data_IF_847382383428
#
_entry.id   IF_847382383428
#
_cell.length_a   1.000
_cell.length_b   1.000
_cell.length_c   1.000
_cell.angle_alpha   90.00
_cell.angle_beta   90.00
_cell.angle_gamma   90.00
#
_symmetry.space_group_name_H-M   'P 1'
#
loop_
_entity.id
_entity.type
_entity.pdbx_description
1 polymer ?
#
# COMPACT_ATOMS: atom_id res chain seq x y z
N UNK A 1 -61.77 -11.04 -73.45
CA UNK A 1 -60.88 -10.13 -73.06
C UNK A 1 -60.60 -11.01 -71.91
N UNK A 2 -58.96 -11.74 -72.33
CA UNK A 2 -58.43 -12.85 -71.31
C UNK A 2 -57.37 -11.82 -70.43
N UNK A 3 -57.75 -12.22 -68.64
CA UNK A 3 -56.74 -11.73 -67.84
C UNK A 3 -55.69 -12.51 -67.80
N UNK A 4 -54.21 -12.43 -67.96
CA UNK A 4 -53.69 -13.47 -67.15
C UNK A 4 -53.21 -12.72 -65.90
N UNK A 5 -53.31 -13.88 -65.06
CA UNK A 5 -52.73 -14.24 -63.96
C UNK A 5 -50.98 -14.24 -64.04
N UNK A 6 -50.36 -13.08 -62.89
CA UNK A 6 -49.00 -13.13 -62.58
C UNK A 6 -48.71 -14.43 -61.96
N UNK A 7 -47.55 -14.71 -62.19
CA UNK A 7 -46.52 -16.19 -61.97
C UNK A 7 -46.18 -15.85 -60.76
N UNK A 8 -46.53 -16.55 -59.23
CA UNK A 8 -45.76 -16.66 -58.31
C UNK A 8 -44.39 -17.25 -58.18
N UNK A 9 -43.47 -16.90 -58.03
CA UNK A 9 -42.24 -17.83 -57.55
C UNK A 9 -42.28 -18.32 -56.45
N UNK A 10 -42.51 -19.47 -56.11
CA UNK A 10 -41.69 -20.58 -54.70
C UNK A 10 -40.61 -19.93 -54.55
N UNK A 11 -39.86 -19.65 -53.46
CA UNK A 11 -38.71 -19.74 -53.26
C UNK A 11 -38.93 -20.70 -52.08
N UNK A 12 -38.36 -22.44 -52.47
CA UNK A 12 -37.91 -23.15 -51.56
C UNK A 12 -36.78 -22.86 -50.86
N UNK A 13 -37.24 -22.77 -49.64
CA UNK A 13 -36.21 -22.99 -48.40
C UNK A 13 -36.04 -24.08 -47.83
N UNK A 14 -34.72 -24.82 -48.59
CA UNK A 14 -34.56 -26.16 -48.28
C UNK A 14 -33.90 -25.82 -47.06
N UNK A 15 -34.65 -26.69 -46.09
CA UNK A 15 -34.21 -26.66 -44.55
C UNK A 15 -32.93 -27.81 -44.15
N UNK A 16 -31.77 -27.19 -43.76
CA UNK A 16 -31.18 -28.85 -44.02
C UNK A 16 -31.39 -29.41 -42.08
N UNK A 17 -31.44 -31.36 -42.68
CA UNK A 17 -31.66 -31.31 -41.78
C UNK A 17 -31.22 -31.36 -40.24
N UNK A 18 -31.77 -31.78 -39.10
CA UNK A 18 -31.72 -31.54 -37.48
C UNK A 18 -30.23 -32.34 -37.55
N UNK A 19 -30.18 -33.20 -37.89
CA UNK A 19 -28.46 -33.97 -37.61
C UNK A 19 -27.35 -33.45 -37.94
N UNK A 20 -27.57 -32.61 -39.26
CA UNK A 20 -26.35 -31.84 -39.67
C UNK A 20 -26.56 -30.57 -39.32
N UNK A 21 -27.73 -29.61 -38.59
CA UNK A 21 -27.15 -28.27 -37.67
C UNK A 21 -26.64 -29.01 -36.35
N UNK A 22 -26.59 -30.41 -35.91
CA UNK A 22 -26.10 -30.69 -34.83
C UNK A 22 -24.91 -30.92 -35.00
N UNK A 23 -24.47 -31.83 -35.73
CA UNK A 23 -22.67 -31.87 -36.29
C UNK A 23 -22.13 -30.61 -36.35
N UNK A 24 -22.67 -29.50 -36.86
CA UNK A 24 -22.02 -28.44 -37.25
C UNK A 24 -21.73 -28.21 -35.59
N UNK A 25 -22.87 -28.01 -35.08
CA UNK A 25 -22.97 -26.60 -33.89
C UNK A 25 -21.77 -27.81 -32.81
N UNK A 26 -21.66 -29.06 -33.17
CA UNK A 26 -20.41 -30.09 -32.47
C UNK A 26 -19.26 -29.69 -32.84
N UNK A 27 -18.60 -29.45 -34.28
CA UNK A 27 -17.68 -29.10 -34.63
C UNK A 27 -16.88 -27.72 -34.31
N UNK A 28 -18.54 -26.97 -34.30
CA UNK A 28 -18.62 -25.23 -33.71
C UNK A 28 -17.80 -25.29 -32.32
N UNK A 29 -18.30 -25.52 -31.24
CA UNK A 29 -17.99 -26.26 -29.97
C UNK A 29 -16.41 -26.33 -29.83
N UNK A 30 -16.28 -28.15 -30.27
CA UNK A 30 -15.16 -28.20 -30.03
C UNK A 30 -13.99 -27.28 -31.36
N UNK A 31 -14.13 -26.49 -31.92
CA UNK A 31 -13.18 -25.24 -32.49
C UNK A 31 -12.91 -24.59 -31.47
N UNK A 32 -13.99 -24.03 -30.77
CA UNK A 32 -14.00 -23.14 -29.68
C UNK A 32 -12.70 -23.36 -28.37
N UNK A 33 -13.63 -24.82 -28.45
CA UNK A 33 -12.70 -25.68 -27.10
C UNK A 33 -10.83 -25.75 -27.19
N UNK A 34 -10.96 -26.03 -28.86
CA UNK A 34 -9.48 -26.10 -29.34
C UNK A 34 -8.71 -24.60 -29.33
N UNK A 35 -9.07 -24.35 -29.76
CA UNK A 35 -8.87 -23.08 -29.70
C UNK A 35 -8.47 -21.83 -28.38
N UNK A 36 -9.34 -22.26 -27.24
CA UNK A 36 -9.07 -21.63 -25.57
C UNK A 36 -7.83 -22.48 -24.95
N UNK A 37 -7.78 -24.22 -25.55
CA UNK A 37 -7.06 -25.13 -24.81
C UNK A 37 -5.26 -24.79 -25.25
N UNK A 38 -5.44 -23.88 -26.90
CA UNK A 38 -4.08 -23.68 -27.87
C UNK A 38 -3.83 -22.40 -26.78
N UNK A 39 -4.62 -21.57 -26.66
CA UNK A 39 -4.26 -20.24 -26.00
C UNK A 39 -3.82 -20.39 -24.31
N UNK A 40 -4.58 -21.08 -23.62
CA UNK A 40 -4.16 -21.34 -22.20
C UNK A 40 -2.66 -22.27 -22.85
N UNK A 41 -2.55 -23.18 -23.61
CA UNK A 41 -1.32 -23.73 -23.60
C UNK A 41 -0.04 -22.57 -23.60
N UNK A 42 -0.32 -21.88 -24.41
CA UNK A 42 0.72 -20.56 -24.62
C UNK A 42 1.05 -20.29 -23.65
N UNK A 43 -0.02 -19.49 -22.70
CA UNK A 43 0.12 -18.80 -21.33
C UNK A 43 0.72 -19.54 -20.58
N UNK A 44 0.73 -21.05 -20.40
CA UNK A 44 1.42 -22.13 -19.69
C UNK A 44 2.76 -21.61 -19.67
N UNK A 45 3.25 -21.96 -21.06
CA UNK A 45 4.55 -21.65 -22.02
C UNK A 45 5.33 -20.60 -21.42
N UNK A 46 4.39 -19.38 -21.84
CA UNK A 46 5.05 -18.20 -21.60
C UNK A 46 5.63 -17.80 -20.22
N UNK A 47 4.59 -18.50 -19.16
CA UNK A 47 4.71 -18.47 -17.81
C UNK A 47 6.31 -19.80 -17.64
N UNK A 48 6.19 -20.94 -18.24
CA UNK A 48 7.23 -21.75 -17.59
C UNK A 48 8.68 -20.93 -18.53
N UNK A 49 8.67 -20.32 -18.94
CA UNK A 49 10.38 -19.67 -19.86
C UNK A 49 10.32 -18.56 -18.78
N UNK A 50 8.96 -17.94 -17.99
CA UNK A 50 9.13 -16.46 -17.67
C UNK A 50 10.32 -17.44 -16.15
N UNK A 51 9.23 -18.34 -15.09
CA UNK A 51 10.24 -19.24 -14.56
C UNK A 51 11.37 -19.32 -14.86
N UNK A 52 12.00 -20.17 -15.67
CA UNK A 52 13.14 -20.89 -16.24
C UNK A 52 14.18 -19.38 -16.40
N UNK A 53 13.97 -18.33 -17.15
CA UNK A 53 14.88 -16.96 -17.53
C UNK A 53 15.09 -16.33 -15.50
N UNK A 54 14.50 -16.41 -14.51
CA UNK A 54 14.32 -15.71 -13.44
C UNK A 54 15.29 -17.08 -12.52
N UNK A 55 14.81 -18.30 -12.84
CA UNK A 55 15.58 -19.34 -11.79
C UNK A 55 16.97 -19.40 -12.14
N UNK A 56 17.50 -18.63 -13.33
CA UNK A 56 18.76 -18.92 -14.19
C UNK A 56 19.70 -17.43 -13.60
N UNK A 57 18.84 -16.46 -13.40
CA UNK A 57 19.30 -15.38 -12.80
C UNK A 57 19.71 -15.11 -11.53
N UNK A 58 18.35 -16.26 -10.71
CA UNK A 58 18.64 -16.82 -9.62
C UNK A 58 20.02 -17.41 -9.21
N UNK A 59 20.74 -18.43 -9.69
CA UNK A 59 21.48 -19.03 -10.01
C UNK A 59 22.63 -18.53 -9.99
N UNK A 60 22.48 -17.49 -11.57
CA UNK A 60 23.77 -16.77 -11.37
C UNK A 60 24.14 -15.54 -10.38
N UNK A 61 23.53 -15.10 -9.83
CA UNK A 61 23.44 -13.93 -8.69
C UNK A 61 24.42 -15.09 -7.15
N UNK A 62 23.40 -16.27 -7.40
CA UNK A 62 24.44 -17.19 -5.86
C UNK A 62 25.73 -17.68 -6.73
N UNK A 63 25.60 -17.92 -7.84
CA UNK A 63 27.55 -17.98 -8.22
C UNK A 63 28.30 -16.99 -8.24
N UNK A 64 28.28 -15.58 -8.25
CA UNK A 64 28.63 -14.70 -8.16
C UNK A 64 29.06 -14.25 -7.26
N UNK A 65 28.63 -15.19 -6.09
CA UNK A 65 29.14 -14.84 -3.91
C UNK A 65 30.10 -15.83 -3.92
N UNK A 66 30.56 -16.45 -4.49
CA UNK A 66 31.20 -17.99 -4.07
C UNK A 66 32.69 -18.28 -4.39
N UNK A 67 33.64 -17.40 -5.32
CA UNK A 67 34.61 -17.13 -5.54
C UNK A 67 35.56 -16.25 -4.81
N UNK A 68 35.70 -15.95 -3.82
CA UNK A 68 37.14 -15.59 -3.12
C UNK A 68 37.54 -15.86 -2.12
N UNK A 69 38.15 -17.20 -2.11
CA UNK A 69 38.42 -17.57 -0.70
C UNK A 69 39.91 -18.73 -0.55
N UNK A 70 40.80 -18.61 -1.43
CA UNK A 70 41.59 -19.48 -1.48
C UNK A 70 42.88 -19.93 -0.17
N UNK A 71 42.90 -21.07 -0.04
CA UNK A 71 43.82 -21.79 0.90
C UNK A 71 44.23 -21.40 1.84
N UNK A 72 43.99 -22.44 2.79
CA UNK A 72 45.07 -22.84 3.87
C UNK A 72 44.13 -24.19 4.49
N UNK A 73 44.99 -25.17 4.84
CA UNK A 73 45.44 -26.43 5.14
C UNK A 73 45.11 -26.38 6.30
N UNK A 74 44.15 -27.10 7.52
CA UNK A 74 44.43 -28.58 8.39
C UNK A 74 43.81 -29.37 8.90
N UNK A 75 43.60 -30.61 8.84
CA UNK A 75 43.13 -31.69 9.65
C UNK A 75 41.82 -31.75 10.11
N UNK A 76 41.09 -32.50 9.73
CA UNK A 76 40.42 -33.08 11.11
C UNK A 76 40.15 -33.38 12.19
N UNK A 77 39.32 -33.51 13.08
CA UNK A 77 38.30 -34.54 13.50
C UNK A 77 36.85 -34.46 14.11
N UNK A 78 36.33 -35.77 13.36
CA UNK A 78 35.17 -36.55 13.99
C UNK A 78 34.89 -35.76 15.92
N UNK A 79 33.55 -35.66 16.17
CA UNK A 79 33.05 -36.34 16.95
C UNK A 79 31.44 -35.55 17.22
N UNK A 80 30.73 -37.13 16.73
CA UNK A 80 28.67 -36.72 17.61
C UNK A 80 28.67 -36.29 18.93
N UNK A 81 27.84 -35.53 19.31
CA UNK A 81 26.92 -36.02 20.04
C UNK A 81 26.01 -35.12 20.08
N UNK A 82 24.81 -35.11 19.95
CA UNK A 82 23.58 -35.14 21.02
C UNK A 82 23.45 -34.80 22.44
N UNK A 83 21.92 -34.29 22.01
CA UNK A 83 20.62 -34.14 23.54
C UNK A 83 20.99 -33.57 23.96
N UNK A 84 19.90 -32.50 24.24
CA UNK A 84 18.89 -32.47 25.16
C UNK A 84 19.26 -30.97 26.35
N UNK A 85 17.91 -30.64 25.97
CA UNK A 85 16.82 -29.89 27.48
C UNK A 85 17.63 -29.58 28.62
N UNK A 86 16.98 -28.48 29.28
CA UNK A 86 16.11 -28.23 30.15
C UNK A 86 16.31 -26.91 30.59
N UNK A 87 14.82 -26.19 30.70
CA UNK A 87 14.57 -25.78 32.10
C UNK A 87 15.72 -25.35 33.54
N UNK A 88 15.49 -23.88 34.15
CA UNK A 88 14.80 -23.76 35.31
C UNK A 88 15.17 -22.46 35.94
N UNK A 89 14.23 -21.59 35.73
CA UNK A 89 13.92 -21.20 37.38
C UNK A 89 14.56 -20.68 38.34
N UNK A 90 14.82 -19.38 39.07
CA UNK A 90 14.77 -19.41 40.48
C UNK A 90 15.37 -17.98 40.44
N UNK A 91 14.38 -16.80 41.12
CA UNK A 91 14.13 -16.35 42.47
C UNK A 91 15.33 -16.27 42.73
N UNK A 92 15.43 -14.91 43.61
CA UNK A 92 15.72 -14.29 44.98
C UNK A 92 15.84 -12.86 44.94
N UNK A 93 14.76 -12.30 45.52
CA UNK A 93 14.40 -11.63 46.84
C UNK A 93 15.52 -10.68 47.19
N UNK A 94 15.10 -9.64 47.61
CA UNK A 94 15.98 -8.85 48.59
C UNK A 94 15.10 -7.56 48.85
N UNK A 95 15.07 -7.75 50.16
CA UNK A 95 13.87 -6.80 51.00
C UNK A 95 14.41 -5.02 51.52
N UNK A 96 13.41 -4.63 51.80
CA UNK A 96 13.59 -3.42 52.46
C UNK A 96 12.34 -2.29 52.60
N UNK A 97 12.40 -2.43 53.60
CA UNK A 97 11.36 -1.77 54.55
C UNK A 97 10.83 -0.12 54.71
N UNK A 98 9.94 0.33 54.98
CA UNK A 98 9.93 1.43 56.00
C UNK A 98 8.65 2.28 54.96
N UNK A 99 7.69 2.54 56.00
CA UNK A 99 6.96 2.72 56.88
C UNK A 99 6.36 4.09 57.04
N UNK A 100 4.70 4.20 57.78
CA UNK A 100 4.23 5.43 58.03
C UNK A 100 2.98 5.83 56.94
N UNK A 101 1.78 5.71 57.53
CA UNK A 101 1.11 6.02 58.34
C UNK A 101 -0.01 7.18 58.15
N UNK A 102 -0.87 7.29 58.08
CA UNK A 102 -1.72 8.16 58.10
C UNK A 102 -3.59 8.34 57.27
N UNK A 103 -4.17 7.60 58.87
CA UNK A 103 -5.73 8.00 58.86
C UNK A 103 -6.46 9.25 58.50
N UNK A 104 -7.84 9.12 58.10
CA UNK A 104 -8.25 10.07 58.22
C UNK A 104 -10.04 9.84 57.14
N UNK A 105 -10.46 9.68 58.68
CA UNK A 105 -12.39 9.38 58.80
C UNK A 105 -12.93 10.80 57.62
N UNK A 106 -13.88 10.24 57.39
CA UNK A 106 -15.35 10.88 57.72
C UNK A 106 -16.46 11.64 56.57
N UNK A 107 -17.74 10.52 56.39
CA UNK A 107 -18.25 12.16 56.45
C UNK A 107 -19.56 11.58 55.34
N UNK A 108 -20.84 10.93 56.03
CA UNK A 108 -22.04 10.60 55.35
C UNK A 108 -22.59 11.95 55.06
N UNK A 109 -23.26 11.55 54.29
CA UNK A 109 -24.58 12.65 53.71
C UNK A 109 -25.83 12.13 52.84
N UNK A 110 -26.53 11.25 53.78
CA UNK A 110 -28.11 10.95 53.01
C UNK A 110 -29.22 12.32 52.21
N UNK A 111 -29.46 11.67 51.70
CA UNK A 111 -31.13 12.00 51.53
C UNK A 111 -31.56 13.00 50.14
N UNK A 112 -32.47 12.27 49.32
CA UNK A 112 -33.73 12.25 48.88
C UNK A 112 -34.03 11.99 47.84
N UNK A 113 -35.26 11.20 48.15
CA UNK A 113 -36.39 10.89 47.16
C UNK A 113 -37.23 11.76 45.80
N UNK A 114 -37.73 11.40 44.83
CA UNK A 114 -38.79 11.72 44.06
C UNK A 114 -38.73 10.88 42.90
N UNK A 115 -40.06 10.02 42.75
CA UNK A 115 -41.04 9.83 42.59
C UNK A 115 -41.45 10.62 41.44
N UNK A 116 -41.63 9.99 39.97
CA UNK A 116 -42.48 9.16 39.57
C UNK A 116 -43.05 9.60 38.13
N UNK A 117 -43.28 8.71 37.05
CA UNK A 117 -43.98 8.86 35.89
C UNK A 117 -43.69 8.10 34.66
N UNK A 118 -44.93 7.19 34.97
CA UNK A 118 -44.32 6.09 33.53
C UNK A 118 -44.96 6.70 32.49
N UNK A 119 -44.75 5.89 31.07
CA UNK A 119 -45.51 6.07 29.74
C UNK A 119 -44.59 5.33 28.90
N UNK A 120 -45.61 4.11 28.48
CA UNK A 120 -45.20 4.60 26.44
C UNK A 120 -44.46 3.43 26.10
N UNK A 121 -44.21 2.10 25.78
CA UNK A 121 -43.32 1.64 24.82
C UNK A 121 -43.95 2.03 23.11
N UNK A 122 -42.97 2.47 22.40
CA UNK A 122 -42.88 2.53 21.30
C UNK A 122 -41.53 1.93 20.76
N UNK A 123 -41.88 0.64 20.27
CA UNK A 123 -40.86 -0.48 19.67
C UNK A 123 -40.58 0.48 17.98
N UNK A 124 -39.66 1.87 18.59
CA UNK A 124 -38.85 2.54 17.09
C UNK A 124 -37.94 1.84 16.34
N UNK A 125 -38.56 0.33 15.45
CA UNK A 125 -37.21 0.05 14.30
C UNK A 125 -36.22 1.30 13.96
N UNK A 126 -35.03 1.17 14.81
CA UNK A 126 -34.04 1.89 14.71
C UNK A 126 -33.13 1.50 13.25
N UNK A 127 -33.99 2.07 12.23
CA UNK A 127 -32.72 1.82 10.90
C UNK A 127 -31.14 2.30 11.23
N UNK A 128 -30.40 0.99 11.74
CA UNK A 128 -29.05 1.37 11.75
C UNK A 128 -28.43 2.39 10.52
N UNK A 129 -28.82 3.66 10.43
CA UNK A 129 -27.33 4.22 9.82
C UNK A 129 -26.35 4.17 10.67
N UNK A 130 -25.37 3.17 10.43
CA UNK A 130 -24.02 3.30 10.83
C UNK A 130 -23.70 4.09 10.29
N UNK A 131 -23.57 5.45 10.91
CA UNK A 131 -21.86 6.09 10.27
C UNK A 131 -20.91 5.47 10.27
N UNK A 132 -19.69 6.08 10.31
CA UNK A 132 -18.59 4.99 9.69
C UNK A 132 -17.99 5.21 11.45
N UNK A 133 -17.91 3.55 11.98
CA UNK A 133 -17.44 3.35 13.07
C UNK A 133 -15.47 4.10 12.95
N UNK A 134 -15.60 5.15 13.94
CA UNK A 134 -14.24 5.75 13.97
C UNK A 134 -13.03 4.81 14.45
N UNK A 135 -14.00 4.09 15.71
CA UNK A 135 -13.17 3.38 16.50
C UNK A 135 -12.82 1.93 16.07
N UNK A 136 -13.82 1.28 14.84
CA UNK A 136 -13.02 0.05 14.19
C UNK A 136 -12.03 0.77 13.12
N UNK A 137 -11.95 2.27 12.75
CA UNK A 137 -11.27 2.60 11.51
C UNK A 137 -9.75 1.68 11.52
N UNK A 138 -9.70 1.79 10.33
CA UNK A 138 -8.33 0.79 9.67
C UNK A 138 -7.49 1.65 8.87
N UNK A 139 -6.46 2.40 8.49
CA UNK A 139 -6.04 2.97 8.05
C UNK A 139 -4.37 1.79 7.46
N UNK A 140 -4.23 2.04 5.90
CA UNK A 140 -2.78 1.13 5.68
C UNK A 140 -1.86 1.74 5.19
N UNK A 141 -0.77 2.47 4.78
CA UNK A 141 0.18 2.62 4.46
C UNK A 141 1.40 2.26 3.76
N UNK A 142 0.55 2.07 2.30
CA UNK A 142 2.01 0.65 2.55
C UNK A 142 3.04 1.86 1.34
N UNK A 143 3.75 1.75 2.34
CA UNK A 143 5.27 2.60 1.87
C UNK A 143 5.95 2.35 0.75
N UNK A 144 6.03 3.87 -0.01
CA UNK A 144 6.81 3.52 -0.99
C UNK A 144 9.03 3.71 -0.65
N UNK A 145 9.69 3.36 -1.05
CA UNK A 145 10.94 3.77 -0.53
C UNK A 145 11.18 4.74 -1.05
N UNK A 146 12.37 5.96 -0.10
CA UNK A 146 12.27 7.34 -0.55
C UNK A 146 11.41 8.19 -0.86
N UNK A 147 10.15 8.30 -0.15
CA UNK A 147 8.89 9.24 -0.49
C UNK A 147 9.15 9.84 0.96
N UNK A 148 9.82 10.14 1.78
CA UNK A 148 9.52 11.32 2.97
C UNK A 148 8.77 10.05 3.97
N UNK A 149 8.63 8.71 4.13
CA UNK A 149 7.73 7.60 4.60
C UNK A 149 8.32 8.12 6.11
N UNK A 150 9.46 7.99 6.50
CA UNK A 150 9.84 8.22 7.88
C UNK A 150 9.39 9.06 9.08
N UNK A 151 9.62 10.25 8.43
CA UNK A 151 9.10 11.66 8.82
C UNK A 151 7.48 11.89 8.90
N UNK A 152 7.08 11.15 8.04
CA UNK A 152 5.23 11.05 8.18
C UNK A 152 5.16 10.14 9.34
N UNK A 153 5.63 8.64 9.22
CA UNK A 153 5.22 7.61 10.04
C UNK A 153 5.35 8.17 11.77
N UNK A 154 6.63 8.93 11.73
CA UNK A 154 7.54 9.78 13.04
C UNK A 154 5.98 10.03 13.45
N UNK A 155 5.06 10.85 12.85
CA UNK A 155 4.04 11.88 13.92
C UNK A 155 3.21 10.79 14.14
N UNK A 156 2.72 9.74 12.97
CA UNK A 156 1.68 8.83 13.70
C UNK A 156 1.66 8.20 14.99
N UNK A 157 3.43 7.69 15.25
CA UNK A 157 4.11 7.31 16.28
C UNK A 157 3.73 7.99 18.11
N UNK A 158 3.83 9.66 16.92
CA UNK A 158 4.15 10.31 18.43
C UNK A 158 2.56 10.87 18.61
N UNK A 159 1.35 10.81 17.55
CA UNK A 159 0.53 10.91 17.55
C UNK A 159 -0.46 9.89 18.61
N UNK A 160 -0.30 8.75 18.41
CA UNK A 160 -0.86 7.00 18.43
C UNK A 160 -1.20 7.08 20.05
N UNK A 161 -0.13 7.72 20.98
CA UNK A 161 -0.98 7.80 22.64
C UNK A 161 -2.28 8.93 22.74
N UNK A 162 -1.52 9.46 22.22
CA UNK A 162 -2.50 11.37 22.36
C UNK A 162 -3.88 10.99 22.04
N UNK A 163 -3.89 10.04 20.94
CA UNK A 163 -4.96 10.28 19.74
C UNK A 163 -5.51 8.62 19.71
N UNK A 164 -5.06 7.90 21.51
CA UNK A 164 -5.65 6.54 21.07
C UNK A 164 -5.65 5.25 20.05
N UNK A 165 -4.75 5.28 19.36
CA UNK A 165 -4.75 4.32 18.32
C UNK A 165 -3.19 3.42 18.33
N UNK A 166 -3.22 2.33 17.32
CA UNK A 166 -2.31 1.87 17.18
C UNK A 166 -1.46 1.81 16.24
N UNK A 167 -0.19 1.83 16.32
CA UNK A 167 1.04 1.76 14.86
C UNK A 167 1.41 0.55 14.83
N UNK A 168 1.41 -0.05 13.66
CA UNK A 168 1.95 -1.45 13.43
C UNK A 168 2.77 -1.64 12.22
N UNK A 169 3.51 -1.80 12.41
CA UNK A 169 4.51 -2.25 11.42
C UNK A 169 4.85 -3.32 10.99
N UNK A 170 4.64 -3.70 10.02
CA UNK A 170 4.32 -4.55 8.97
C UNK A 170 6.10 -5.27 7.96
N UNK A 171 6.82 -6.56 8.08
CA UNK A 171 7.59 -6.37 7.38
C UNK A 171 7.25 -7.42 6.68
N UNK A 172 7.30 -7.40 5.64
CA UNK A 172 7.62 -8.91 4.76
C UNK A 172 9.06 -9.26 4.60
N UNK A 173 8.83 -10.94 4.51
CA UNK A 173 9.80 -11.80 4.22
C UNK A 173 10.96 -11.12 2.95
N UNK A 174 12.55 -11.22 3.44
CA UNK A 174 13.32 -10.56 2.53
C UNK A 174 13.17 -8.94 2.00
N UNK A 175 12.29 -8.80 2.85
CA UNK A 175 11.59 -7.25 2.06
C UNK A 175 11.07 -7.29 1.08
N UNK A 176 10.33 -8.12 0.27
CA UNK A 176 9.60 -8.47 -0.78
C UNK A 176 8.12 -7.66 -0.77
N UNK A 177 8.15 -6.56 -1.40
CA UNK A 177 6.80 -6.33 -1.55
C UNK A 177 5.60 -6.83 -2.43
N UNK A 178 5.70 -8.24 -2.62
CA UNK A 178 4.94 -8.47 -3.09
C UNK A 178 4.64 -10.17 -2.16
N UNK A 179 3.41 -10.10 -1.76
CA UNK A 179 3.14 -11.14 -1.37
C UNK A 179 2.59 -12.84 -1.63
N UNK A 180 2.44 -13.88 -1.49
CA UNK A 180 2.30 -15.26 -1.76
C UNK A 180 0.82 -14.57 -1.62
N UNK A 181 -0.10 -15.36 -2.74
CA UNK A 181 -1.83 -15.80 -2.56
C UNK A 181 -1.80 -15.85 -1.24
N UNK A 182 -1.78 -16.75 -0.66
CA UNK A 182 -1.83 -17.03 0.51
C UNK A 182 -0.79 -16.26 2.05
N UNK A 183 -0.18 -15.65 1.98
CA UNK A 183 0.08 -13.71 3.10
C UNK A 183 -0.91 -12.91 2.31
N UNK A 184 -1.24 -12.95 1.26
CA UNK A 184 -1.91 -11.70 1.35
C UNK A 184 -3.70 -12.43 1.47
N UNK A 185 -3.85 -13.36 2.25
CA UNK A 185 -5.02 -13.93 2.90
C UNK A 185 -4.87 -13.79 4.08
N UNK A 186 -3.93 -14.36 4.39
CA UNK A 186 -3.36 -14.36 5.82
C UNK A 186 -3.38 -12.10 6.69
N UNK A 187 -2.76 -11.61 5.79
CA UNK A 187 -2.72 -9.95 6.17
C UNK A 187 -3.92 -9.99 5.84
N UNK A 188 -5.12 -10.01 4.94
CA UNK A 188 -6.42 -9.46 4.98
C UNK A 188 -6.72 -10.01 6.11
N UNK A 189 -7.15 -11.47 6.81
CA UNK A 189 -7.79 -11.98 7.99
C UNK A 189 -6.97 -11.16 9.08
N UNK A 190 -5.64 -11.24 9.42
CA UNK A 190 -4.93 -10.76 10.60
C UNK A 190 -5.63 -9.20 10.51
N UNK A 191 -5.65 -8.17 9.72
CA UNK A 191 -5.80 -6.57 9.71
C UNK A 191 -7.67 -6.67 9.76
N UNK A 192 -8.60 -8.04 9.42
CA UNK A 192 -9.75 -7.49 9.93
C UNK A 192 -9.89 -7.97 11.26
N UNK A 193 -9.71 -9.08 11.60
CA UNK A 193 -9.92 -9.70 12.94
C UNK A 193 -9.49 -9.13 13.97
N UNK A 194 -8.45 -8.28 13.94
CA UNK A 194 -7.72 -7.80 15.25
C UNK A 194 -8.24 -6.64 15.96
N UNK A 195 -9.14 -7.06 16.58
CA UNK A 195 -10.46 -5.85 17.27
C UNK A 195 -9.12 -4.82 18.02
N UNK A 196 -8.59 -5.56 19.12
CA UNK A 196 -7.93 -4.98 20.32
C UNK A 196 -6.95 -3.84 19.84
N UNK A 197 -6.61 -3.27 18.06
CA UNK A 197 -5.62 -2.88 17.74
C UNK A 197 -6.35 -1.69 17.06
N UNK A 198 -7.65 -2.03 17.12
CA UNK A 198 -8.54 -0.92 16.17
C UNK A 198 -8.81 0.21 17.24
N UNK A 199 -8.90 1.54 16.88
CA UNK A 199 -8.13 2.12 15.61
C UNK A 199 -6.77 2.09 14.95
N UNK A 200 -6.47 1.83 14.12
CA UNK A 200 -4.73 1.22 13.66
C UNK A 200 -4.30 1.75 12.54
N UNK A 201 -3.15 2.31 12.54
CA UNK A 201 -2.44 2.49 11.00
C UNK A 201 -1.42 1.36 10.88
N UNK A 202 -1.45 0.58 9.69
CA UNK A 202 -0.73 -0.48 9.54
C UNK A 202 0.29 0.26 8.09
N UNK A 203 1.68 -0.24 8.62
CA UNK A 203 2.57 0.75 7.31
C UNK A 203 3.60 -0.69 7.38
N UNK A 204 4.28 -0.46 6.39
CA UNK A 204 5.21 -1.82 5.49
C UNK A 204 5.43 -1.02 3.92
N UNK A 205 6.20 -1.77 3.29
CA UNK A 205 6.65 -1.92 1.76
C UNK A 205 6.07 -3.11 1.56
N UNK A 206 4.84 -2.81 1.01
CA UNK A 206 4.47 -3.51 0.12
C UNK A 206 3.01 -3.21 -0.87
N UNK A 207 2.72 -3.59 -1.41
CA UNK A 207 1.69 -3.64 -3.06
C UNK A 207 0.53 -3.39 -2.52
N UNK A 208 -0.39 -2.47 -2.90
CA UNK A 208 -1.77 -2.19 -2.69
C UNK A 208 -2.30 -3.72 -2.89
N UNK A 209 -3.06 -3.79 -2.01
CA UNK A 209 -4.00 -5.39 -1.90
C UNK A 209 -5.29 -4.99 -1.66
N UNK A 210 -6.19 -5.33 -2.42
CA UNK A 210 -8.10 -5.13 -2.57
C UNK A 210 -8.60 -6.19 -1.27
N UNK A 211 -9.01 -5.58 -0.28
CA UNK A 211 -9.34 -6.53 0.48
C UNK A 211 -10.40 -7.42 0.19
N UNK A 212 -11.55 -6.44 -0.46
CA UNK A 212 -13.00 -6.43 -0.96
C UNK A 212 -12.78 -8.23 -1.83
N UNK A 213 -11.53 -8.50 -2.61
CA UNK A 213 -11.41 -9.35 -3.53
C UNK A 213 -11.25 -11.01 -2.47
N UNK A 214 -10.67 -10.84 -1.00
CA UNK A 214 -11.06 -11.83 -0.33
C UNK A 214 -12.24 -11.84 0.94
N UNK A 215 -13.09 -11.13 0.36
CA UNK A 215 -14.41 -11.50 0.92
C UNK A 215 -14.24 -10.73 2.56
N UNK A 216 -13.30 -9.50 2.66
CA UNK A 216 -13.39 -9.14 3.84
C UNK A 216 -14.39 -7.71 3.88
N UNK A 217 -14.96 -7.96 5.28
CA UNK A 217 -16.10 -6.88 5.35
C UNK A 217 -15.45 -5.49 5.67
N UNK A 218 -14.17 -5.12 6.27
CA UNK A 218 -13.66 -4.04 6.60
C UNK A 218 -12.72 -3.66 5.09
N UNK A 219 -12.86 -2.75 4.79
CA UNK A 219 -12.27 -1.78 3.52
C UNK A 219 -11.49 -0.90 4.24
N UNK A 220 -10.20 -0.97 4.62
CA UNK A 220 -9.25 -0.14 5.41
C UNK A 220 -9.05 0.85 4.51
N UNK A 221 -9.02 2.21 5.02
CA UNK A 221 -8.63 3.77 4.15
C UNK A 221 -7.06 3.45 3.63
N UNK A 222 -6.73 3.28 2.55
CA UNK A 222 -5.05 3.34 2.09
C UNK A 222 -4.62 4.75 2.07
N UNK A 223 -3.94 5.06 2.66
CA UNK A 223 -2.94 6.54 2.17
C UNK A 223 -1.67 6.43 1.64
N UNK A 224 -0.84 7.28 0.68
CA UNK A 224 0.17 7.09 0.22
C UNK A 224 0.87 8.13 0.02
N UNK A 225 2.46 8.92 -0.32
CA UNK A 225 3.43 9.57 -0.20
C UNK A 225 3.76 8.78 -1.97
N UNK A 226 4.11 9.86 -2.84
CA UNK A 226 4.53 9.62 -3.71
C UNK A 226 5.99 10.80 -3.76
N UNK A 227 7.24 10.78 -4.93
CA UNK A 227 8.02 12.01 -5.14
C UNK A 227 8.49 11.87 -6.64
N UNK A 228 8.62 13.16 -7.05
CA UNK A 228 9.37 13.30 -8.41
C UNK A 228 10.39 11.99 -8.55
N UNK A 229 10.15 11.36 -9.63
CA UNK A 229 10.87 10.26 -9.96
C UNK A 229 12.59 10.20 -9.94
N UNK A 230 13.30 11.50 -10.10
CA UNK A 230 14.66 11.80 -10.20
C UNK A 230 14.99 11.76 -8.64
N UNK A 231 14.03 12.79 -8.31
CA UNK A 231 14.37 12.77 -6.59
C UNK A 231 14.77 11.37 -6.11
N UNK A 232 13.28 10.26 -6.34
CA UNK A 232 13.59 9.46 -5.48
C UNK A 232 14.41 8.55 -6.12
N UNK A 233 14.97 8.53 -7.38
CA UNK A 233 16.22 7.89 -7.92
C UNK A 233 17.50 7.89 -7.05
N UNK A 234 17.94 9.23 -7.40
CA UNK A 234 19.07 9.90 -6.45
C UNK A 234 19.00 9.48 -5.12
N UNK A 235 18.18 9.97 -4.14
CA UNK A 235 18.09 9.31 -3.12
C UNK A 235 17.78 8.04 -2.70
N UNK A 236 17.63 6.94 -3.58
CA UNK A 236 17.61 5.33 -3.58
C UNK A 236 18.77 4.86 -3.78
N UNK A 237 19.85 5.59 -4.60
CA UNK A 237 20.93 5.00 -5.25
C UNK A 237 21.72 5.61 -3.99
N UNK A 238 22.18 7.26 -3.86
CA UNK A 238 23.07 7.24 -2.25
C UNK A 238 22.46 6.24 -0.98
N UNK A 239 21.69 5.94 -0.73
CA UNK A 239 20.78 5.71 0.23
C UNK A 239 21.69 4.25 0.63
N UNK A 240 21.37 3.52 -0.09
CA UNK A 240 22.26 2.14 -0.66
C UNK A 240 23.74 2.23 -0.56
N UNK A 241 24.07 2.95 -1.06
CA UNK A 241 25.74 3.32 -0.47
C UNK A 241 26.39 3.71 0.48
N UNK A 242 25.91 5.04 0.85
CA UNK A 242 26.17 5.58 2.13
C UNK A 242 24.92 5.75 3.34
N UNK A 243 24.09 5.05 3.34
CA UNK A 243 23.30 4.94 4.46
C UNK A 243 22.51 6.18 4.80
N UNK A 244 22.07 6.61 5.96
CA UNK A 244 21.88 7.63 6.35
C UNK A 244 21.99 8.10 7.48
N UNK A 245 21.76 9.65 8.44
CA UNK A 245 21.68 9.80 9.26
C UNK A 245 21.18 9.05 10.78
N UNK A 246 19.89 8.80 10.41
CA UNK A 246 19.04 8.31 11.18
C UNK A 246 19.59 7.25 12.52
N UNK A 247 20.50 6.47 11.93
CA UNK A 247 21.00 5.15 12.39
C UNK A 247 22.54 5.08 11.95
N UNK A 248 23.60 5.87 12.74
CA UNK A 248 24.95 6.23 12.01
C UNK A 248 25.74 4.63 12.71
N UNK A 249 25.13 3.71 13.76
CA UNK A 249 26.05 3.02 14.70
C UNK A 249 25.59 1.85 13.96
N UNK A 250 24.32 1.67 13.46
CA UNK A 250 24.12 0.69 12.49
C UNK A 250 25.20 0.61 10.91
N UNK A 251 25.89 0.21 11.28
CA UNK A 251 26.70 -0.16 9.98
C UNK A 251 25.93 -1.15 9.28
N UNK A 252 24.92 -0.71 8.22
CA UNK A 252 24.11 -1.51 7.52
C UNK A 252 25.29 -1.94 6.34
N UNK A 253 25.17 -3.15 5.87
CA UNK A 253 26.25 -3.75 4.98
C UNK A 253 25.91 -2.76 3.56
N UNK A 254 26.68 -1.95 3.61
CA UNK A 254 26.21 -0.93 2.01
C UNK A 254 26.64 -1.60 1.34
N UNK A 255 25.70 -2.05 0.00
CA UNK A 255 26.28 -2.28 -1.58
C UNK A 255 26.70 -1.25 -2.76
N UNK A 256 27.46 -1.75 -3.07
CA UNK A 256 28.02 -0.97 -4.09
C UNK A 256 29.33 -0.09 -3.58
N UNK A 257 29.54 0.31 -4.58
CA UNK A 257 31.39 1.15 -4.76
C UNK A 257 30.60 2.82 -4.36
N UNK A 258 32.07 3.71 -4.45
CA UNK A 258 31.65 5.03 -4.23
C UNK A 258 31.12 5.73 -5.66
N UNK A 259 30.79 5.18 -6.90
CA UNK A 259 30.90 5.36 -8.24
C UNK A 259 29.71 6.68 -7.81
N UNK A 260 29.60 8.01 -8.61
CA UNK A 260 28.49 8.79 -8.82
C UNK A 260 27.22 8.32 -9.82
N UNK A 261 26.01 8.88 -9.58
CA UNK A 261 25.09 8.55 -10.42
C UNK A 261 25.86 8.83 -11.85
N UNK A 262 26.55 9.71 -11.93
CA UNK A 262 26.72 10.00 -13.39
C UNK A 262 27.77 8.74 -14.31
N UNK A 263 28.90 8.46 -13.46
CA UNK A 263 29.35 7.19 -13.94
C UNK A 263 28.92 5.98 -13.78
N UNK A 264 27.97 5.63 -13.02
CA UNK A 264 27.39 4.66 -13.09
C UNK A 264 26.41 4.33 -14.39
N UNK A 265 25.84 5.69 -14.72
CA UNK A 265 24.85 6.49 -16.08
C UNK A 265 25.75 5.47 -17.20
N UNK A 266 27.18 6.27 -16.96
CA UNK A 266 27.86 6.66 -18.26
C UNK A 266 28.65 5.17 -18.55
N UNK A 267 28.67 4.03 -17.64
CA UNK A 267 29.07 2.81 -17.75
C UNK A 267 27.91 2.09 -17.68
N UNK A 268 26.41 2.34 -18.02
CA UNK A 268 25.20 1.42 -17.90
C UNK A 268 25.52 0.48 -16.58
N UNK A 269 25.89 0.59 -15.45
CA UNK A 269 26.14 0.02 -14.29
C UNK A 269 24.71 -0.93 -14.12
N UNK A 270 24.91 -2.27 -13.45
CA UNK A 270 23.42 -2.46 -13.07
C UNK A 270 22.87 -1.27 -11.90
N UNK A 271 23.56 -1.19 -11.15
CA UNK A 271 22.67 -0.29 -10.10
C UNK A 271 22.15 0.70 -10.20
N UNK A 272 22.47 1.58 -11.23
CA UNK A 272 21.36 2.52 -12.18
C UNK A 272 20.74 2.01 -12.97
N UNK A 273 20.38 1.02 -13.57
CA UNK A 273 19.18 0.58 -14.41
C UNK A 273 17.89 1.63 -14.29
N UNK A 274 17.40 1.09 -15.45
CA UNK A 274 15.87 1.94 -15.04
C UNK A 274 14.98 0.58 -14.35
N UNK A 275 15.24 -0.61 -13.97
CA UNK A 275 14.44 -1.49 -12.94
C UNK A 275 14.10 -0.43 -11.81
N UNK A 276 15.37 -0.23 -10.98
CA UNK A 276 15.34 1.13 -9.69
C UNK A 276 14.59 1.88 -9.91
N UNK A 277 14.28 2.84 -10.93
CA UNK A 277 13.31 3.72 -11.16
C UNK A 277 11.49 3.75 -11.16
N UNK A 278 11.60 2.19 -11.54
CA UNK A 278 10.05 1.43 -11.78
C UNK A 278 9.94 0.88 -10.05
N UNK A 279 9.14 1.96 -9.31
CA UNK A 279 8.77 1.58 -8.05
C UNK A 279 7.47 1.96 -7.85
N UNK A 280 7.52 3.39 -7.83
CA UNK A 280 5.96 4.11 -7.56
C UNK A 280 4.54 3.29 -8.02
N UNK A 281 4.62 3.29 -9.28
CA UNK A 281 3.89 2.26 -9.87
C UNK A 281 3.37 0.77 -9.72
N UNK A 282 4.45 0.19 -9.75
CA UNK A 282 4.11 -1.03 -8.66
C UNK A 282 3.68 -1.25 -7.17
N UNK A 283 3.68 -0.04 -6.28
CA UNK A 283 3.19 0.12 -5.51
C UNK A 283 1.97 -0.03 -5.51
N UNK A 284 1.63 1.04 -6.27
CA UNK A 284 -0.35 1.05 -6.40
C UNK A 284 -0.68 0.29 -7.61
N UNK A 285 0.06 -0.05 -8.24
CA UNK A 285 -0.37 -1.86 -8.93
C UNK A 285 -0.90 -2.63 -8.60
N UNK A 286 -0.29 -3.33 -7.62
CA UNK A 286 -0.06 -3.93 -6.40
C UNK A 286 0.61 -5.59 -6.43
N UNK A 287 0.01 -7.09 -6.57
CA UNK A 287 0.66 -8.12 -6.44
C UNK A 287 0.45 -8.50 -7.69
N UNK A 288 0.18 -8.58 -8.76
CA UNK A 288 0.14 -9.14 -10.20
C UNK A 288 1.62 -8.91 -10.35
N UNK A 289 1.86 -9.97 -11.33
CA UNK A 289 3.44 -10.16 -11.73
C UNK A 289 3.78 -9.12 -12.81
N UNK A 290 2.54 -8.50 -13.78
CA UNK A 290 2.75 -7.38 -14.79
C UNK A 290 2.88 -5.99 -14.07
N UNK A 291 2.41 -5.99 -12.56
CA UNK A 291 3.22 -5.13 -11.78
C UNK A 291 4.34 -4.40 -11.93
N UNK A 292 4.86 -5.69 -11.83
CA UNK A 292 6.40 -5.39 -11.83
C UNK A 292 7.35 -6.02 -12.58
N UNK A 293 6.67 -5.62 -14.12
CA UNK A 293 7.58 -5.02 -15.25
C UNK A 293 7.68 -4.21 -15.58
N UNK A 294 9.13 -3.64 -15.30
CA UNK A 294 9.76 -2.34 -15.81
C UNK A 294 8.89 -1.49 -17.25
N UNK A 295 8.24 -0.56 -17.26
CA UNK A 295 7.68 -0.18 -18.26
C UNK A 295 6.05 -0.66 -19.10
N UNK A 296 5.78 -1.25 -18.38
CA UNK A 296 4.31 -1.95 -18.24
C UNK A 296 3.54 -0.75 -17.95
N UNK A 297 2.68 -0.38 -19.61
CA UNK A 297 1.90 0.60 -19.51
C UNK A 297 0.35 -0.25 -18.96
N UNK A 298 -0.55 -1.25 -18.83
CA UNK A 298 -1.34 -1.59 -18.20
C UNK A 298 -1.18 -1.67 -16.81
N UNK A 299 0.13 -1.69 -15.64
CA UNK A 299 0.63 -1.61 -14.53
C UNK A 299 0.39 -0.02 -14.27
N UNK A 300 0.26 0.67 -14.78
CA UNK A 300 0.34 2.56 -14.85
C UNK A 300 -1.44 2.81 -14.47
N UNK A 301 -1.98 1.99 -15.76
CA UNK A 301 -3.11 2.15 -15.90
C UNK A 301 -4.36 1.46 -14.62
N UNK A 302 -4.04 0.53 -14.25
CA UNK A 302 -4.22 0.07 -13.10
C UNK A 302 -3.69 0.62 -11.53
N UNK A 303 -2.70 1.16 -11.81
CA UNK A 303 -1.92 2.04 -10.76
C UNK A 303 -2.95 3.03 -10.65
N UNK A 304 -3.18 3.83 -11.72
CA UNK A 304 -3.90 5.46 -11.72
C UNK A 304 -5.31 5.13 -11.20
N UNK A 305 -6.08 3.44 -11.91
CA UNK A 305 -7.52 3.37 -11.39
C UNK A 305 -7.15 2.68 -9.74
N UNK A 306 -6.41 2.31 -8.93
CA UNK A 306 -6.43 2.00 -8.03
C UNK A 306 -6.15 3.34 -7.12
N UNK A 307 -5.40 4.09 -7.47
CA UNK A 307 -5.47 5.82 -6.75
C UNK A 307 -6.68 6.10 -6.50
N UNK A 308 -7.40 6.71 -7.74
CA UNK A 308 -8.73 7.52 -8.01
C UNK A 308 -10.09 6.68 -6.44
N UNK A 309 -9.93 5.04 -7.10
CA UNK A 309 -11.13 4.23 -6.51
C UNK A 309 -11.12 3.87 -4.92
N UNK A 310 -9.34 3.43 -4.72
CA UNK A 310 -9.27 2.68 -3.70
C UNK A 310 -8.35 3.08 -2.60
N UNK A 311 -7.32 4.56 -2.79
CA UNK A 311 -6.76 5.18 -1.71
C UNK A 311 -7.78 6.37 -1.25
N UNK A 312 -8.02 6.55 0.13
CA UNK A 312 -8.44 7.97 0.77
C UNK A 312 -7.88 8.87 0.48
N UNK A 313 -6.26 9.05 0.38
CA UNK A 313 -5.43 10.54 0.46
C UNK A 313 -4.57 9.67 -0.18
N UNK A 314 -3.41 10.29 -1.47
CA UNK A 314 -2.05 10.37 -2.45
C UNK A 314 -2.50 11.34 -2.17
N UNK A 315 -0.27 12.12 -1.24
CA UNK A 315 0.44 13.23 -1.78
C UNK A 315 1.64 13.52 -1.75
N UNK A 316 2.41 14.16 -2.09
CA UNK A 316 3.55 14.19 -2.89
C UNK A 316 4.66 14.76 -1.68
N UNK A 317 5.94 14.20 -1.61
CA UNK A 317 6.80 14.11 -0.70
C UNK A 317 7.31 16.02 -0.44
N UNK A 318 7.12 16.66 -1.76
CA UNK A 318 7.21 17.60 -2.31
C UNK A 318 5.92 18.72 -1.49
N UNK A 319 5.15 18.07 -1.53
CA UNK A 319 4.19 18.65 -0.24
C UNK A 319 3.35 18.57 0.82
N UNK A 320 4.81 17.85 1.73
CA UNK A 320 4.40 16.81 2.40
C UNK A 320 3.60 17.44 3.42
N UNK A 321 3.37 18.88 4.18
CA UNK A 321 2.75 19.62 5.06
C UNK A 321 1.28 19.77 4.42
N UNK A 322 1.07 20.05 3.41
CA UNK A 322 -0.64 20.30 2.73
C UNK A 322 -1.39 18.53 3.52
N UNK A 323 -0.05 17.56 3.11
CA UNK A 323 -0.52 16.38 3.36
C UNK A 323 -1.17 15.51 3.96
N UNK A 324 -0.51 16.40 5.46
CA UNK A 324 -0.41 16.09 6.91
C UNK A 324 -1.75 16.67 6.92
N UNK A 325 -1.73 18.51 6.64
CA UNK A 325 -3.14 19.38 7.03
C UNK A 325 -4.50 18.34 6.56
N UNK A 326 -4.21 17.91 5.40
CA UNK A 326 -5.87 17.57 5.14
C UNK A 326 -5.65 16.01 5.93
N UNK A 327 -4.91 15.01 6.35
CA UNK A 327 -5.36 13.74 7.10
C UNK A 327 -5.63 14.57 8.53
N UNK A 328 -5.29 15.91 8.82
CA UNK A 328 -5.52 16.29 10.43
C UNK A 328 -6.89 16.81 10.18
N UNK A 329 -7.20 17.12 8.75
CA UNK A 329 -9.05 17.57 8.97
C UNK A 329 -9.69 16.48 8.85
N UNK A 330 -9.30 16.07 7.40
CA UNK A 330 -10.34 14.65 6.98
C UNK A 330 -10.35 13.72 8.06
N UNK A 331 -9.39 13.18 8.78
CA UNK A 331 -9.26 11.79 9.63
C UNK A 331 -8.25 12.40 11.37
N UNK A 332 -9.28 13.46 11.86
CA UNK A 332 -8.94 14.15 13.05
C UNK A 332 -9.51 13.13 14.04
N UNK A 333 -9.89 12.06 14.31
CA UNK A 333 -9.56 10.76 15.00
C UNK A 333 -8.45 10.48 15.52
N UNK A 334 -7.73 10.15 14.31
CA UNK A 334 -6.05 9.75 14.43
C UNK A 334 -5.30 10.97 14.55
N UNK A 335 -5.28 12.18 13.27
CA UNK A 335 -4.55 12.99 13.14
C UNK A 335 -4.78 14.32 13.59
N UNK A 336 -5.30 14.24 14.64
CA UNK A 336 -5.47 15.74 15.37
C UNK A 336 -3.92 16.15 16.30
N UNK A 337 -4.10 17.54 15.79
CA UNK A 337 -2.22 18.04 16.33
C UNK A 337 -1.32 17.64 15.07
N UNK A 338 -1.30 16.99 14.07
CA UNK A 338 -0.10 16.42 13.35
C UNK A 338 0.17 17.52 12.57
N UNK A 339 -0.68 18.87 11.61
CA UNK A 339 0.36 19.64 10.66
C UNK A 339 0.83 20.79 12.47
N UNK A 340 0.91 21.01 13.91
CA UNK A 340 1.30 21.78 14.83
C UNK A 340 2.82 20.92 15.17
N UNK A 341 2.67 19.22 14.73
CA UNK A 341 3.72 18.71 15.61
C UNK A 341 4.91 18.76 14.53
N UNK A 342 3.73 18.30 12.76
CA UNK A 342 4.82 18.91 11.55
C UNK A 342 5.54 19.96 11.60
N UNK A 343 5.26 21.31 11.47
CA UNK A 343 5.78 22.42 11.39
C UNK A 343 6.71 22.84 12.33
N UNK A 344 6.55 22.34 14.08
CA UNK A 344 6.99 22.81 15.23
C UNK A 344 8.50 22.17 15.14
N UNK A 345 8.23 20.89 14.81
CA UNK A 345 8.62 19.29 14.99
C UNK A 345 10.18 19.15 14.40
N UNK A 346 10.97 19.49 14.80
CA UNK A 346 12.45 18.19 14.23
C UNK A 346 12.62 17.35 13.18
N UNK A 347 11.50 16.83 12.85
CA UNK A 347 10.66 15.57 12.09
C UNK A 347 10.52 15.99 10.85
N UNK A 348 10.70 16.69 10.25
CA UNK A 348 10.34 17.52 8.66
C UNK A 348 11.76 16.79 7.79
N UNK A 349 12.86 16.71 8.06
CA UNK A 349 13.51 15.60 7.58
C UNK A 349 14.62 15.10 8.08
N UNK A 350 13.59 13.86 8.95
CA UNK A 350 14.21 12.65 9.86
C UNK A 350 15.47 12.11 9.03
N UNK A 351 15.48 11.88 7.42
CA UNK A 351 16.70 11.42 7.06
C UNK A 351 17.60 12.04 5.66
N UNK A 352 18.79 12.59 6.05
CA UNK A 352 19.25 12.91 5.07
C UNK A 352 20.30 11.72 4.60
N UNK A 353 20.20 11.66 3.75
CA UNK A 353 21.86 11.07 2.71
C UNK A 353 22.80 12.65 2.81
N UNK A 354 23.70 11.72 3.62
CA UNK A 354 24.82 13.24 3.65
C UNK A 354 25.78 13.47 2.01
N UNK A 355 25.99 12.50 1.53
CA UNK A 355 26.73 12.33 0.71
C UNK A 355 26.22 12.22 -0.90
N UNK A 356 24.64 12.73 -0.87
CA UNK A 356 24.43 12.72 -2.37
C UNK A 356 24.71 14.31 -3.04
N UNK A 357 24.76 13.43 -4.25
CA UNK A 357 25.62 14.24 -5.29
C UNK A 357 23.86 14.10 -6.53
N UNK A 358 24.05 15.24 -7.05
CA UNK A 358 22.59 15.42 -8.08
C UNK A 358 23.59 15.00 -9.59
N UNK A 359 22.57 14.31 -10.37
CA UNK A 359 23.46 14.37 -11.56
C UNK A 359 23.32 15.57 -12.66
N UNK A 360 24.39 15.09 -13.35
CA UNK A 360 25.04 16.25 -14.53
C UNK A 360 23.25 16.02 -15.43
N UNK A 361 22.96 17.41 -16.71
CA UNK A 361 22.16 17.68 -17.15
C UNK A 361 21.65 16.41 -18.35
N UNK A 362 23.17 15.48 -18.55
CA UNK A 362 22.83 14.48 -19.45
C UNK A 362 23.20 13.26 -19.00
N UNK A 363 23.26 13.14 -17.53
CA UNK A 363 22.68 11.92 -16.69
C UNK A 363 20.96 11.58 -16.72
N UNK A 364 20.52 12.72 -16.53
CA UNK A 364 19.24 13.67 -16.30
C UNK A 364 18.65 13.37 -17.64
N UNK A 365 18.95 13.98 -19.15
CA UNK A 365 18.57 13.57 -20.13
C UNK A 365 18.40 12.25 -20.75
N UNK A 366 19.33 11.18 -20.26
CA UNK A 366 19.62 9.49 -20.64
C UNK A 366 18.76 9.15 -20.05
N UNK A 367 18.53 9.66 -18.73
CA UNK A 367 17.44 9.26 -17.49
C UNK A 367 15.83 8.93 -17.99
N UNK A 368 15.70 10.82 -18.73
CA UNK A 368 14.36 11.07 -19.23
C UNK A 368 13.88 10.40 -20.35
N UNK A 369 14.80 9.88 -21.18
CA UNK A 369 14.81 9.20 -22.57
C UNK A 369 13.82 7.67 -22.61
N UNK A 370 14.09 7.51 -21.49
CA UNK A 370 13.61 6.17 -20.65
C UNK A 370 12.22 5.82 -20.71
N UNK A 371 11.52 4.83 -21.72
CA UNK A 371 10.04 4.29 -20.89
C UNK A 371 9.63 4.31 -19.55
N UNK A 372 10.79 3.80 -18.97
CA UNK A 372 10.26 3.93 -17.63
C UNK A 372 10.28 5.33 -16.66
N UNK A 373 10.97 6.09 -16.90
CA UNK A 373 11.27 7.19 -16.42
C UNK A 373 9.61 7.72 -16.82
N UNK A 374 9.38 7.84 -18.61
CA UNK A 374 7.94 8.76 -18.86
C UNK A 374 7.04 7.90 -18.11
N UNK A 375 6.64 7.01 -17.74
CA UNK A 375 5.66 6.22 -16.98
C UNK A 375 5.56 6.69 -15.87
N UNK A 376 6.91 6.55 -14.77
CA UNK A 376 6.85 7.39 -13.18
C UNK A 376 6.77 8.87 -13.44
N UNK A 377 6.82 8.96 -14.71
CA UNK A 377 7.24 10.85 -14.35
C UNK A 377 5.05 11.06 -14.78
N UNK A 378 4.74 10.52 -15.71
CA UNK A 378 3.39 10.17 -15.47
C UNK A 378 2.92 10.28 -14.84
N UNK A 379 2.46 8.97 -14.26
CA UNK A 379 2.24 8.55 -13.17
C UNK A 379 2.24 9.42 -11.59
N UNK A 380 3.39 9.90 -11.31
CA UNK A 380 3.58 11.19 -10.22
C UNK A 380 3.10 12.71 -10.77
N UNK A 381 3.04 13.04 -12.00
CA UNK A 381 2.32 14.23 -12.14
C UNK A 381 0.55 13.70 -12.12
N UNK A 382 -0.04 12.37 -12.64
CA UNK A 382 -1.69 12.13 -12.49
C UNK A 382 -1.39 12.41 -10.81
N UNK A 383 -0.70 11.79 -9.87
CA UNK A 383 -1.09 11.95 -8.16
C UNK A 383 -1.25 13.44 -8.26
N UNK A 384 -0.30 14.15 -8.59
CA UNK A 384 0.23 15.81 -8.27
C UNK A 384 -0.98 16.44 -8.78
N UNK A 385 -1.99 16.35 -9.73
CA UNK A 385 -3.04 17.12 -10.22
C UNK A 385 -4.02 16.56 -9.60
N UNK A 386 -4.38 15.07 -9.03
CA UNK A 386 -5.51 14.51 -8.47
C UNK A 386 -5.19 15.02 -6.62
N UNK A 387 -3.96 15.34 -6.19
CA UNK A 387 -3.74 16.07 -4.85
C UNK A 387 -4.08 17.38 -4.92
N UNK A 388 -4.07 17.97 -5.73
CA UNK A 388 -4.26 19.53 -5.66
C UNK A 388 -5.43 19.59 -5.88
N UNK A 389 -6.27 18.59 -6.65
CA UNK A 389 -7.52 18.80 -6.78
C UNK A 389 -8.60 18.25 -5.44
N UNK A 390 -8.21 17.50 -4.93
CA UNK A 390 -8.68 17.45 -3.52
C UNK A 390 -8.51 18.18 -2.39
N UNK A 391 -7.40 18.63 -2.34
CA UNK A 391 -6.48 20.12 -1.42
C UNK A 391 -7.72 21.06 -1.96
N UNK A 392 -7.83 21.35 -3.11
CA UNK A 392 -8.80 22.70 -3.13
C UNK A 392 -10.55 22.90 -3.25
N UNK A 393 -10.56 21.02 -2.73
CA UNK A 393 -12.03 20.68 -2.84
C UNK A 393 -11.73 21.02 -1.12
N UNK A 394 -10.86 20.64 -0.36
CA UNK A 394 -10.90 19.75 1.33
C UNK A 394 -10.74 21.59 2.51
N UNK A 395 -9.47 22.49 1.70
CA UNK A 395 -8.83 23.44 2.52
C UNK A 395 -8.71 23.95 1.58
N UNK A 396 -8.62 25.42 2.57
CA UNK A 396 -8.72 27.19 1.74
C UNK A 396 -8.10 27.84 2.83
N UNK A 397 -6.80 28.51 2.50
CA UNK A 397 -6.71 29.74 3.09
C UNK A 397 -7.46 30.94 3.58
N UNK A 398 -7.19 31.25 5.21
CA UNK A 398 -7.91 32.29 6.01
C UNK A 398 -7.13 33.30 5.85
N UNK A 399 -7.94 34.70 6.53
CA UNK A 399 -7.71 35.82 6.43
C UNK A 399 -6.46 35.48 7.15
N UNK A 400 -6.18 34.88 7.96
CA UNK A 400 -4.79 34.81 8.92
C UNK A 400 -3.82 34.05 7.87
N UNK A 401 -3.37 33.67 7.30
CA UNK A 401 -2.71 33.35 6.18
C UNK A 401 -2.58 31.62 6.76
N UNK A 402 -3.36 30.97 7.45
CA UNK A 402 -3.74 29.66 7.89
C UNK A 402 -4.24 28.74 7.10
N UNK A 403 -4.37 27.15 7.01
CA UNK A 403 -4.98 26.34 6.33
C UNK A 403 -6.18 25.90 7.18
N UNK A 404 -7.49 26.09 6.38
CA UNK A 404 -8.47 25.58 7.27
C UNK A 404 -9.35 25.08 6.56
N UNK A 405 -10.18 23.99 7.17
CA UNK A 405 -11.17 23.12 6.58
C UNK A 405 -12.13 24.08 5.79
N UNK A 406 -12.84 24.23 4.58
CA UNK A 406 -13.68 24.48 3.77
C UNK A 406 -15.21 24.75 4.20
N UNK A 407 -14.90 22.80 4.93
CA UNK A 407 -16.11 22.54 5.66
C UNK A 407 -17.59 22.74 4.82
N UNK A 408 -18.38 21.65 4.52
CA UNK A 408 -19.98 22.19 4.12
C UNK A 408 -21.04 21.51 4.82
N UNK A 409 -21.75 22.93 5.36
CA UNK A 409 -23.31 21.94 5.87
C UNK A 409 -24.20 21.11 5.22
N UNK A 410 -24.39 20.15 5.88
CA UNK A 410 -25.74 19.65 5.56
C UNK A 410 -26.93 19.69 6.01
N UNK A 411 -27.83 20.18 5.75
CA UNK A 411 -28.98 20.54 5.75
C UNK A 411 -30.08 18.74 5.55
N UNK A 412 -30.31 18.20 6.60
CA UNK A 412 -31.15 17.27 6.20
C UNK A 412 -32.88 17.55 6.46
N UNK A 413 -33.36 17.38 5.17
CA UNK A 413 -34.91 18.02 5.31
C UNK A 413 -35.77 17.12 4.93
N UNK A 414 -36.86 16.46 5.73
CA UNK A 414 -37.90 15.36 5.33
C UNK A 414 -38.72 16.04 4.26
N UNK A 415 -38.94 15.77 3.09
CA UNK A 415 -39.44 16.15 2.18
C UNK A 415 -40.96 15.22 2.52
N UNK A 416 -42.45 16.42 2.28
CA UNK A 416 -43.50 15.75 3.08
C UNK A 416 -43.98 15.69 1.48
N UNK A 417 -45.10 14.66 1.02
CA UNK A 417 -45.43 14.82 -0.11
C UNK A 417 -46.61 15.77 0.01
N UNK A 418 -47.02 16.43 -0.85
CA UNK A 418 -48.03 17.15 -1.40
C UNK A 418 -49.55 16.26 -0.34
N UNK A 419 -50.09 16.83 0.33
CA UNK A 419 -51.44 16.17 0.17
C UNK A 419 -52.13 16.90 -1.43
N UNK A 420 -52.64 15.72 -2.07
CA UNK A 420 -53.75 15.70 -3.16
C UNK A 420 -55.27 15.82 -2.58
#
# INVERSE_FOLDING_TARGET
MSLRKPCESRMTTSRLPASKVVVLLLVGVSGVVLLMYLHLAKEVCTLRNYIESHSMELQMSGAALGQDGSDSSISSSTNNNNINNNNNINSNSGRGRGGGGGRGKGGRGRGGSGVGGGGGGGSGSSGNNKGLDLDSLVVIYNRIPKTGSTSFIGLAYDLCSKNKFSVINVNTTKKNPTLSLTDQMRFVYNVSNWEEKKPAIYHGHLGYLDFHRFGAKLQPLYINVVRKPLDRLVSHYYFIRYGDDLRPQRVQKKTGDKMTLDECVAIQHQDCSTTHLWMQIPFFCGHYAECWVPGSTWALELAKHNLVHNYFLVGVTEELEEFVAMLEYSLPRMFRGALDLYVSGTKSHIRKTTKKIMPSEETIAKLQNTKVWRLENEFYNFVLDHFHFIRKKTLMESDAGGLVDRGQNFVYGKIKPRKS
#
